data_IF_538512765056
#
_entry.id   IF_538512765056
#
_cell.length_a   1.000
_cell.length_b   1.000
_cell.length_c   1.000
_cell.angle_alpha   90.00
_cell.angle_beta   90.00
_cell.angle_gamma   90.00
#
_symmetry.space_group_name_H-M   'P 1'
#
loop_
_entity.id
_entity.type
_entity.pdbx_description
1 polymer ?
#
# COMPACT_ATOMS: atom_id res chain seq x y z
N UNK A 1 30.65 15.18 -9.57
CA UNK A 1 28.59 15.09 -9.66
C UNK A 1 28.55 14.31 -8.76
N UNK A 2 28.16 14.40 -7.81
CA UNK A 2 27.52 13.00 -7.19
C UNK A 2 26.04 12.79 -7.00
N UNK A 3 25.52 11.69 -7.79
CA UNK A 3 24.10 11.28 -7.95
C UNK A 3 24.07 10.66 -6.18
N UNK A 4 23.22 11.48 -5.96
CA UNK A 4 22.44 10.77 -4.72
C UNK A 4 21.74 9.39 -4.92
N UNK A 5 21.80 8.36 -4.00
CA UNK A 5 21.33 7.27 -4.46
C UNK A 5 19.69 8.37 -3.54
N UNK A 6 18.44 7.86 -4.86
CA UNK A 6 17.44 8.11 -4.58
C UNK A 6 16.86 7.30 -3.24
N UNK A 7 16.93 7.47 -2.35
CA UNK A 7 16.68 6.69 -0.61
C UNK A 7 15.14 6.40 -0.94
N UNK A 8 14.30 7.21 -1.48
CA UNK A 8 12.64 6.91 -1.66
C UNK A 8 12.27 5.86 -2.28
N UNK A 9 11.89 4.69 -1.04
CA UNK A 9 10.66 3.82 -2.53
C UNK A 9 9.85 4.94 -3.43
N UNK A 10 9.82 4.26 -4.53
CA UNK A 10 9.26 4.80 -5.79
C UNK A 10 7.48 4.90 -5.07
N UNK A 11 7.38 3.76 -4.74
CA UNK A 11 5.93 3.67 -3.97
C UNK A 11 5.63 3.88 -2.74
N UNK A 12 5.71 4.54 -2.00
CA UNK A 12 5.14 5.03 -0.66
C UNK A 12 4.30 3.95 -0.05
N UNK A 13 4.25 3.81 1.01
CA UNK A 13 2.86 3.14 1.62
C UNK A 13 1.24 3.34 1.10
N UNK A 14 1.35 4.64 1.20
CA UNK A 14 -0.04 5.71 0.65
C UNK A 14 -0.06 5.31 -0.66
N UNK A 15 0.56 5.02 -1.61
CA UNK A 15 0.61 4.89 -3.07
C UNK A 15 -0.02 3.57 -3.12
N UNK A 16 0.98 2.02 -2.89
CA UNK A 16 0.48 0.84 -3.02
C UNK A 16 -0.93 0.57 -2.06
N UNK A 17 -1.43 1.36 -1.56
CA UNK A 17 -2.81 1.17 -0.65
C UNK A 17 -4.05 2.15 -1.61
N UNK A 18 -3.62 2.52 -2.21
CA UNK A 18 -4.32 3.66 -3.25
C UNK A 18 -4.34 3.05 -4.94
N UNK A 19 -3.35 2.31 -5.33
CA UNK A 19 -3.22 1.44 -5.95
C UNK A 19 -4.09 0.38 -6.01
N UNK A 20 -4.24 -0.59 -5.04
CA UNK A 20 -4.88 -1.54 -4.97
C UNK A 20 -6.54 -1.13 -4.44
N UNK A 21 -6.74 0.15 -3.64
CA UNK A 21 -7.81 0.53 -3.53
C UNK A 21 -8.58 0.38 -5.41
N UNK A 22 -8.20 1.40 -6.39
CA UNK A 22 -8.24 1.63 -7.39
C UNK A 22 -8.84 0.09 -7.89
N UNK A 23 -7.31 -0.93 -8.23
CA UNK A 23 -8.40 -1.96 -8.86
C UNK A 23 -9.27 -3.06 -7.88
N UNK A 24 -8.89 -2.50 -6.82
CA UNK A 24 -10.94 -3.62 -6.30
C UNK A 24 -11.81 -2.18 -6.11
N UNK A 25 -11.79 -1.07 -7.08
CA UNK A 25 -12.83 -0.06 -6.83
C UNK A 25 -13.47 0.37 -5.62
N UNK A 26 -12.66 -0.12 -4.60
CA UNK A 26 -12.82 0.26 -2.91
C UNK A 26 -12.98 1.53 -2.64
N UNK A 27 -14.47 2.22 -1.63
CA UNK A 27 -14.12 3.29 -1.74
C UNK A 27 -13.03 4.04 -0.52
N UNK A 28 -12.91 5.13 -0.19
CA UNK A 28 -11.81 5.71 0.64
C UNK A 28 -13.00 5.51 2.20
N UNK A 29 -13.99 5.50 2.06
CA UNK A 29 -15.16 5.02 3.12
C UNK A 29 -15.00 3.85 3.69
N UNK A 30 -14.71 2.44 2.38
CA UNK A 30 -14.68 1.12 3.05
C UNK A 30 -13.31 1.08 3.60
N UNK A 31 -11.98 1.62 2.96
CA UNK A 31 -11.16 1.57 3.95
C UNK A 31 -10.68 2.14 5.66
N UNK A 32 -11.67 3.40 5.41
CA UNK A 32 -11.51 4.17 6.66
C UNK A 32 -11.89 3.07 7.67
N UNK A 33 -12.86 2.26 7.30
CA UNK A 33 -13.73 1.32 7.90
C UNK A 33 -12.67 0.44 8.49
N UNK A 34 -12.27 -0.33 7.57
CA UNK A 34 -11.30 -1.22 7.35
C UNK A 34 -10.08 -1.07 8.32
N UNK A 35 -9.67 0.15 8.58
CA UNK A 35 -8.59 0.60 9.08
C UNK A 35 -8.73 0.49 10.59
N UNK A 36 -9.84 0.83 11.31
CA UNK A 36 -10.53 0.69 12.26
C UNK A 36 -10.41 -0.75 12.76
N UNK A 37 -11.03 -1.82 12.20
CA UNK A 37 -11.06 -3.04 11.83
C UNK A 37 -9.37 -3.87 11.86
N UNK A 38 -8.87 -4.23 12.70
CA UNK A 38 -7.32 -4.48 13.33
C UNK A 38 -7.64 -5.46 12.28
N UNK A 39 -8.42 -6.38 12.02
CA UNK A 39 -8.27 -7.43 11.27
C UNK A 39 -8.29 -7.77 10.42
N UNK A 40 -9.11 -7.09 9.16
CA UNK A 40 -9.07 -6.58 7.90
C UNK A 40 -8.01 -5.61 7.62
N UNK A 41 -7.56 -4.78 8.61
CA UNK A 41 -6.10 -4.09 8.25
C UNK A 41 -5.07 -4.74 7.94
N UNK A 42 -5.28 -5.53 9.05
CA UNK A 42 -3.73 -6.49 8.66
C UNK A 42 -3.92 -7.53 7.82
N UNK A 43 -4.65 -8.26 7.48
CA UNK A 43 -4.75 -8.59 5.85
C UNK A 43 -4.66 -8.15 4.91
N UNK A 44 -5.62 -6.75 4.87
CA UNK A 44 -5.05 -5.87 3.63
C UNK A 44 -3.47 -5.32 3.84
N UNK A 45 -3.28 -5.09 4.57
CA UNK A 45 -1.05 -4.94 4.76
C UNK A 45 -0.96 -6.25 4.40
N UNK A 46 -0.89 -6.92 5.05
CA UNK A 46 -0.37 -8.45 4.37
C UNK A 46 -0.98 -8.58 2.35
N UNK A 47 -1.70 -8.77 2.48
CA UNK A 47 -1.94 -8.76 0.94
C UNK A 47 -1.20 -7.29 0.03
N UNK A 48 -0.88 -6.49 0.97
CA UNK A 48 -0.16 -5.38 -0.28
C UNK A 48 1.24 -5.47 0.34
N UNK A 49 1.44 -6.08 1.07
CA UNK A 49 3.17 -6.69 1.64
C UNK A 49 3.54 -7.79 0.92
N UNK A 50 2.68 -8.93 0.52
CA UNK A 50 3.08 -9.79 -0.41
C UNK A 50 3.87 -9.19 -2.00
N UNK A 51 2.74 -7.95 -2.50
CA UNK A 51 2.66 -7.94 -3.49
C UNK A 51 3.92 -6.79 -4.29
N UNK A 52 4.35 -6.52 -2.85
CA UNK A 52 5.53 -5.48 -2.83
C UNK A 52 6.75 -6.09 -2.87
N UNK A 53 7.41 -7.34 -2.43
CA UNK A 53 8.06 -8.16 -2.26
C UNK A 53 8.39 -9.00 -3.65
N UNK A 54 7.90 -8.93 -4.94
CA UNK A 54 7.53 -9.01 -6.09
C UNK A 54 8.81 -8.00 -6.76
N UNK A 55 8.57 -7.13 -6.30
CA UNK A 55 9.48 -6.07 -7.23
C UNK A 55 10.68 -5.28 -6.34
N UNK A 56 11.58 -6.78 -6.04
CA UNK A 56 12.86 -7.03 -5.87
C UNK A 56 13.99 -7.81 -6.44
#
# INVERSE_FOLDING_TARGET
>A
MGRRKRGRPKETWRRSVEKEMRKDNWSWVQVRTWSKDRVHWRALVEALCAHMREED
#
